data_IF_251328594435
#
_entry.id   IF_251328594435
#
_cell.length_a   1.000
_cell.length_b   1.000
_cell.length_c   1.000
_cell.angle_alpha   90.00
_cell.angle_beta   90.00
_cell.angle_gamma   90.00
#
_symmetry.space_group_name_H-M   'P 1'
#
loop_
_entity.id
_entity.type
_entity.pdbx_description
1 polymer ?
#
# COMPACT_ATOMS: atom_id res chain seq x y z
N UNK A 1 -10.50 -12.75 -0.42
CA UNK A 1 -10.79 -11.63 -1.20
C UNK A 1 -10.62 -10.72 -1.25
N UNK A 2 -9.93 -9.90 0.18
CA UNK A 2 -9.53 -8.32 -0.37
C UNK A 2 -8.11 -8.04 -0.86
N UNK A 3 -7.20 -8.77 -0.99
CA UNK A 3 -6.05 -8.83 -1.24
C UNK A 3 -6.05 -9.28 -3.01
N UNK A 4 -6.79 -9.89 -3.41
CA UNK A 4 -7.18 -10.13 -4.85
C UNK A 4 -7.59 -8.75 -6.02
N UNK A 5 -8.78 -8.20 -4.76
CA UNK A 5 -9.61 -6.95 -5.14
C UNK A 5 -8.50 -5.91 -4.89
N UNK A 6 -7.64 -5.72 -4.14
CA UNK A 6 -6.77 -5.03 -3.95
C UNK A 6 -5.70 -4.63 -5.46
N UNK A 7 -5.07 -5.84 -5.09
CA UNK A 7 -3.84 -6.14 -6.95
C UNK A 7 -4.89 -5.66 -8.09
N UNK A 8 -5.98 -6.15 -7.91
CA UNK A 8 -6.48 -5.66 -9.52
C UNK A 8 -6.95 -4.16 -9.73
N UNK A 9 -7.61 -3.67 -8.72
CA UNK A 9 -7.55 -2.24 -8.02
C UNK A 9 -6.42 -1.31 -8.47
N UNK A 10 -4.94 -1.55 -7.75
CA UNK A 10 -4.07 -1.13 -7.97
C UNK A 10 -3.13 -1.30 -9.41
N UNK A 11 -3.49 -2.70 -9.96
CA UNK A 11 -3.11 -3.12 -11.15
C UNK A 11 -3.41 -2.23 -12.35
N UNK A 12 -4.98 -2.33 -12.13
CA UNK A 12 -5.73 -1.62 -13.42
C UNK A 12 -5.53 0.03 -13.12
N UNK A 13 -4.90 0.47 -12.01
CA UNK A 13 -4.66 2.17 -12.03
C UNK A 13 -2.97 1.77 -12.33
N UNK A 14 -2.40 0.85 -12.17
CA UNK A 14 -0.97 1.15 -12.37
C UNK A 14 -0.95 0.60 -14.16
N UNK A 15 -2.10 -0.03 -15.34
CA UNK A 15 -2.34 -0.43 -16.72
C UNK A 15 -2.52 0.76 -16.94
N UNK A 16 -3.93 1.94 -16.39
CA UNK A 16 -4.27 3.35 -16.93
C UNK A 16 -3.11 4.48 -17.17
N UNK A 17 -2.17 4.02 -16.25
CA UNK A 17 -1.09 5.43 -16.27
C UNK A 17 0.25 4.61 -16.09
N UNK A 18 0.59 3.69 -17.14
CA UNK A 18 2.14 3.09 -17.11
C UNK A 18 2.49 3.81 -17.77
N UNK A 19 2.66 4.30 -18.41
CA UNK A 19 3.36 5.78 -19.46
C UNK A 19 4.04 6.85 -18.19
N UNK A 20 3.36 6.72 -16.65
CA UNK A 20 4.17 7.65 -16.04
C UNK A 20 5.35 6.74 -14.96
N UNK A 21 5.26 5.38 -15.07
CA UNK A 21 5.99 4.88 -14.24
C UNK A 21 7.25 5.42 -14.21
N UNK A 22 8.03 5.41 -12.76
CA UNK A 22 9.30 5.95 -12.81
C UNK A 22 10.12 4.47 -12.13
N UNK A 23 10.52 4.43 -13.21
CA UNK A 23 11.59 3.03 -13.31
C UNK A 23 12.53 2.62 -12.03
N UNK A 24 13.94 4.23 -12.02
CA UNK A 24 14.36 4.35 -10.98
C UNK A 24 14.38 4.01 -9.80
N UNK A 25 13.33 3.93 -9.37
CA UNK A 25 12.84 4.00 -7.66
C UNK A 25 12.77 2.29 -7.45
N UNK A 26 12.59 1.33 -8.75
CA UNK A 26 11.93 -0.19 -8.50
C UNK A 26 13.15 -0.61 -8.22
N UNK A 27 14.30 -0.96 -8.56
CA UNK A 27 15.60 -1.48 -8.26
C UNK A 27 15.86 -1.58 -6.59
N UNK A 28 15.79 -0.61 -5.82
CA UNK A 28 16.47 -0.09 -4.23
C UNK A 28 15.15 -0.48 -3.55
N UNK A 29 13.60 -0.18 -4.03
CA UNK A 29 12.80 -0.70 -3.74
C UNK A 29 12.61 -2.59 -3.51
N UNK A 30 13.04 -2.68 -5.04
CA UNK A 30 12.68 -4.26 -4.94
C UNK A 30 13.95 -4.73 -3.76
N UNK A 31 14.75 -4.14 -3.75
CA UNK A 31 15.96 -5.20 -2.90
C UNK A 31 15.45 -4.98 -1.27
N UNK A 32 15.19 -3.46 -1.13
CA UNK A 32 14.73 -3.47 0.45
C UNK A 32 13.50 -4.66 0.44
N UNK A 33 12.65 -4.86 -0.10
CA UNK A 33 11.24 -5.70 -0.49
C UNK A 33 11.99 -7.00 -0.60
N UNK A 34 12.91 -7.70 -1.34
CA UNK A 34 13.44 -8.94 -1.22
C UNK A 34 13.95 -9.53 0.09
N UNK A 35 14.99 -8.42 0.62
CA UNK A 35 15.28 -8.80 2.12
C UNK A 35 14.19 -8.77 3.22
N UNK A 36 13.38 -8.09 3.04
CA UNK A 36 12.31 -8.45 4.31
C UNK A 36 11.75 -9.83 3.49
N UNK A 37 11.13 -10.66 2.98
CA UNK A 37 10.77 -11.33 1.98
C UNK A 37 11.42 -12.49 2.36
N UNK A 38 12.97 -12.45 2.34
CA UNK A 38 13.72 -13.46 3.14
C UNK A 38 14.20 -13.56 4.18
N UNK A 39 13.78 -12.61 4.79
CA UNK A 39 13.96 -12.90 6.30
C UNK A 39 12.65 -13.15 6.70
N UNK A 40 11.60 -12.93 6.33
CA UNK A 40 10.13 -13.10 6.83
C UNK A 40 10.03 -14.56 6.80
N UNK A 41 9.95 -15.43 6.14
CA UNK A 41 10.13 -16.86 5.92
C UNK A 41 10.94 -17.22 6.88
N UNK A 42 11.59 -16.83 7.51
CA UNK A 42 12.69 -17.37 9.57
C UNK A 42 11.62 -16.90 10.36
N UNK A 43 10.76 -16.02 9.97
CA UNK A 43 10.54 -15.29 11.91
C UNK A 43 9.12 -16.32 11.96
N UNK A 44 9.53 -16.68 13.02
CA UNK A 44 8.21 -17.22 13.90
C UNK A 44 7.37 -16.23 14.86
N UNK A 45 7.84 -15.07 14.85
CA UNK A 45 7.11 -14.58 16.00
C UNK A 45 6.78 -13.06 14.88
N UNK A 46 5.20 -13.78 14.94
CA UNK A 46 4.30 -12.36 14.14
C UNK A 46 3.62 -11.96 15.38
N UNK A 47 4.49 -10.04 15.10
CA UNK A 47 3.89 -8.99 16.22
C UNK A 47 2.25 -9.01 15.90
N UNK A 48 1.47 -8.68 16.95
CA UNK A 48 0.27 -8.08 17.19
C UNK A 48 0.13 -6.93 15.94
N UNK A 49 -0.88 -7.72 14.65
CA UNK A 49 -1.34 -6.68 14.16
C UNK A 49 -2.10 -5.23 14.46
N UNK A 50 -2.44 -5.67 15.52
CA UNK A 50 -3.03 -4.41 16.20
C UNK A 50 -1.74 -3.12 16.09
N UNK A 51 -1.22 -3.70 16.66
CA UNK A 51 0.43 -2.84 16.93
C UNK A 51 0.75 -2.51 15.70
N UNK A 52 1.22 -3.07 14.87
CA UNK A 52 1.91 -2.75 13.28
C UNK A 52 0.43 -1.46 12.96
N UNK A 53 -0.98 -1.39 12.91
CA UNK A 53 -1.82 -0.74 12.45
C UNK A 53 -1.45 0.60 13.07
N UNK A 54 -1.61 0.46 14.26
CA UNK A 54 -1.56 1.37 15.06
C UNK A 54 -0.04 2.63 14.73
N UNK A 55 1.59 1.71 14.63
CA UNK A 55 2.58 2.26 13.86
C UNK A 55 2.71 2.79 12.73
N UNK A 56 2.26 2.17 11.84
CA UNK A 56 1.66 2.70 10.54
C UNK A 56 0.89 3.79 10.44
N UNK A 57 -0.51 3.58 11.38
CA UNK A 57 -1.45 4.78 11.23
C UNK A 57 -0.43 5.80 12.05
N UNK A 58 0.21 5.52 12.70
CA UNK A 58 0.66 6.88 13.63
C UNK A 58 2.08 7.39 12.94
N UNK A 59 2.44 6.77 11.68
CA UNK A 59 4.04 7.48 10.85
C UNK A 59 4.05 8.47 10.48
N UNK A 60 2.35 8.75 9.59
CA UNK A 60 2.33 9.76 8.58
C UNK A 60 1.56 11.31 9.70
N UNK A 61 1.31 11.02 10.85
CA UNK A 61 1.27 12.11 11.83
C UNK A 61 2.78 12.44 12.25
N UNK A 62 3.72 12.05 12.13
CA UNK A 62 4.69 11.89 12.89
C UNK A 62 5.56 12.77 11.75
N UNK A 63 5.41 12.23 10.67
CA UNK A 63 6.11 12.39 9.40
C UNK A 63 5.49 13.67 9.07
N UNK A 64 4.76 14.51 9.42
CA UNK A 64 3.92 15.93 9.60
C UNK A 64 4.48 16.76 10.64
N UNK A 65 5.12 16.34 11.45
CA UNK A 65 5.43 17.05 13.02
C UNK A 65 6.45 17.06 12.68
N UNK A 66 7.33 16.27 11.78
CA UNK A 66 8.92 16.63 12.61
C UNK A 66 9.56 16.10 10.67
N UNK A 67 10.08 17.67 11.06
CA UNK A 67 10.93 18.26 9.79
C UNK A 67 11.58 17.29 8.28
N UNK A 68 12.43 16.39 9.75
CA UNK A 68 13.40 15.05 9.30
C UNK A 68 12.55 13.89 8.26
N UNK A 69 11.68 13.73 8.81
CA UNK A 69 10.77 12.57 8.38
C UNK A 69 9.69 13.46 7.40
N UNK A 70 9.54 14.30 6.94
CA UNK A 70 8.81 15.09 6.04
C UNK A 70 9.56 15.59 4.82
N UNK A 71 11.06 14.95 5.01
CA UNK A 71 11.30 15.13 3.70
C UNK A 71 11.93 13.90 3.19
N UNK A 72 10.96 13.07 3.47
CA UNK A 72 10.86 11.54 2.60
C UNK A 72 10.78 12.04 1.33
N UNK A 73 11.45 11.58 0.33
CA UNK A 73 11.31 11.43 -0.92
C UNK A 73 11.56 10.51 -1.94
N UNK A 74 10.50 9.68 -2.55
CA UNK A 74 10.76 7.90 -2.67
C UNK A 74 12.19 8.23 -4.27
N UNK A 75 11.61 8.98 -4.83
CA UNK A 75 12.89 9.41 -5.40
C UNK A 75 14.59 9.03 -5.46
N UNK A 76 14.80 9.05 -3.87
CA UNK A 76 16.26 9.40 -3.80
C UNK A 76 16.19 7.43 -3.81
N UNK A 77 17.39 6.71 -3.60
CA UNK A 77 17.44 5.25 -3.86
C UNK A 77 17.14 5.06 -2.70
N UNK A 78 18.24 5.58 -1.33
CA UNK A 78 18.24 4.87 0.11
C UNK A 78 16.35 5.52 0.73
N UNK A 79 15.67 6.34 -0.06
CA UNK A 79 14.72 6.06 0.75
C UNK A 79 13.44 5.55 0.08
N UNK A 80 13.70 4.54 -1.47
CA UNK A 80 12.86 3.55 -1.69
C UNK A 80 13.41 2.46 -1.22
N UNK A 81 14.33 2.63 -1.14
CA UNK A 81 15.40 1.05 -0.16
C UNK A 81 14.22 0.96 1.03
N UNK A 82 14.92 2.32 1.81
CA UNK A 82 13.60 2.21 3.35
C UNK A 82 12.25 1.67 2.66
N UNK A 83 11.89 2.79 2.01
CA UNK A 83 9.85 2.52 1.91
C UNK A 83 10.02 1.11 1.10
N UNK A 84 10.50 0.34 0.66
CA UNK A 84 10.60 -0.70 0.19
C UNK A 84 10.59 -2.16 1.55
N UNK A 85 11.61 -2.15 2.80
CA UNK A 85 11.30 -2.43 3.63
C UNK A 85 10.37 -2.28 4.66
N UNK A 86 10.10 -1.10 4.81
CA UNK A 86 8.82 -0.61 5.49
C UNK A 86 7.23 -0.71 5.08
N UNK A 87 7.27 -0.87 3.94
CA UNK A 87 5.68 -0.96 3.67
C UNK A 87 5.39 -2.43 3.34
N UNK A 88 6.61 -3.41 3.00
CA UNK A 88 6.55 -4.63 3.11
C UNK A 88 6.17 -5.28 3.68
N UNK A 89 6.92 -5.09 5.28
CA UNK A 89 7.10 -5.31 6.78
C UNK A 89 5.35 -4.91 6.92
N UNK A 90 5.11 -3.70 6.96
CA UNK A 90 3.60 -3.73 6.67
C UNK A 90 2.58 -4.15 6.43
N UNK A 91 3.08 -4.37 5.13
CA UNK A 91 1.73 -5.29 4.39
C UNK A 91 1.58 -6.57 4.54
N UNK A 92 2.87 -7.51 5.39
CA UNK A 92 2.90 -8.81 5.58
C UNK A 92 2.08 -8.55 6.66
N UNK A 93 2.55 -7.69 8.09
CA UNK A 93 2.28 -8.02 9.14
C UNK A 93 0.61 -7.66 9.67
N UNK A 94 0.26 -6.23 9.07
CA UNK A 94 -1.27 -5.78 9.14
C UNK A 94 -1.30 -5.97 8.36
N UNK A 95 -1.51 -6.70 6.86
CA UNK A 95 -2.18 -5.96 5.85
C UNK A 95 -2.48 -5.13 4.96
N UNK A 96 -2.26 -3.79 5.82
CA UNK A 96 -2.36 -2.07 5.37
C UNK A 96 -0.77 -1.64 5.40
N UNK A 97 -0.58 -1.11 4.52
CA UNK A 97 0.89 -0.26 3.75
C UNK A 97 0.92 0.90 3.26
N UNK A 98 -0.74 1.55 2.94
CA UNK A 98 -1.10 2.82 2.12
C UNK A 98 -0.46 4.05 2.43
N UNK A 99 -0.62 4.23 3.74
CA UNK A 99 -0.73 5.84 4.65
C UNK A 99 0.90 5.16 5.03
N UNK A 100 1.55 4.24 5.50
CA UNK A 100 3.08 4.32 5.50
C UNK A 100 3.97 4.58 4.29
N UNK A 101 3.72 4.35 3.27
CA UNK A 101 4.15 4.28 1.57
C UNK A 101 3.41 5.33 1.36
N UNK A 102 3.02 6.50 1.76
CA UNK A 102 2.29 7.24 1.16
C UNK A 102 3.02 8.53 1.40
N UNK A 103 3.43 8.85 3.18
CA UNK A 103 4.67 9.39 3.11
C UNK A 103 5.80 9.57 2.31
N UNK A 104 6.47 8.36 1.76
CA UNK A 104 7.74 8.48 1.12
C UNK A 104 7.02 9.46 -0.40
N UNK A 105 6.21 9.30 -0.27
CA UNK A 105 5.75 10.43 -2.14
C UNK A 105 4.94 11.76 -1.71
N UNK A 106 4.47 11.95 -0.15
CA UNK A 106 4.12 13.60 0.18
C UNK A 106 4.55 14.73 -0.11
N UNK A 107 6.53 14.61 -0.15
CA UNK A 107 7.09 15.64 -0.77
C UNK A 107 8.69 15.52 -1.76
N UNK A 108 8.03 14.14 -2.52
CA UNK A 108 8.04 13.62 -3.65
C UNK A 108 8.65 14.70 -4.37
N UNK A 109 9.86 14.93 -5.65
CA UNK A 109 9.71 15.61 -6.74
C UNK A 109 8.99 15.63 -8.11
N UNK A 110 8.32 13.73 -7.64
CA UNK A 110 7.29 13.50 -8.62
C UNK A 110 5.91 14.50 -9.13
N UNK A 111 5.52 14.38 -10.50
CA UNK A 111 4.16 14.73 -10.43
C UNK A 111 3.02 13.86 -10.04
N UNK A 112 1.44 14.26 -9.93
CA UNK A 112 0.76 13.31 -9.56
C UNK A 112 0.45 12.49 -10.60
N UNK A 113 0.58 12.10 -11.25
CA UNK A 113 0.77 11.23 -12.80
C UNK A 113 1.58 10.13 -12.09
N UNK A 114 2.65 10.61 -11.98
CA UNK A 114 4.40 9.60 -11.24
C UNK A 114 3.56 8.94 -10.11
N UNK A 115 3.13 10.05 -9.16
CA UNK A 115 3.04 9.44 -7.48
C UNK A 115 1.92 8.56 -8.03
N UNK A 116 1.23 8.19 -8.66
CA UNK A 116 -0.38 7.66 -8.61
C UNK A 116 0.24 6.22 -9.55
N UNK A 117 1.01 6.39 -10.44
CA UNK A 117 1.28 5.23 -11.23
C UNK A 117 2.44 4.27 -10.27
N UNK A 118 3.13 5.17 -10.07
CA UNK A 118 4.21 4.03 -9.50
C UNK A 118 3.94 4.01 -7.74
N UNK A 119 2.88 4.27 -7.30
CA UNK A 119 2.52 3.62 -5.83
C UNK A 119 1.45 2.59 -6.28
N UNK A 120 0.66 2.76 -7.48
CA UNK A 120 -0.33 1.34 -7.77
C UNK A 120 0.74 0.26 -8.19
N UNK A 121 2.07 0.39 -8.92
CA UNK A 121 3.02 -0.64 -9.13
C UNK A 121 3.48 -1.07 -8.24
N UNK A 122 4.17 -0.47 -7.04
CA UNK A 122 4.42 -1.03 -5.74
C UNK A 122 3.62 -1.78 -5.04
N UNK A 123 2.32 -1.15 -5.28
CA UNK A 123 0.93 -1.85 -4.14
C UNK A 123 0.37 -2.89 -4.67
N UNK A 124 0.43 -2.81 -6.27
CA UNK A 124 0.36 -4.35 -7.08
C UNK A 124 1.39 -5.18 -6.90
N UNK A 125 2.52 -5.37 -6.76
CA UNK A 125 3.55 -5.65 -5.87
C UNK A 125 2.90 -6.33 -4.64
N UNK A 126 3.04 -5.69 -3.65
CA UNK A 126 2.91 -6.04 -2.38
C UNK A 126 1.76 -6.93 -1.95
N UNK A 127 0.89 -6.75 -2.47
CA UNK A 127 -0.33 -7.34 -2.60
C UNK A 127 -0.16 -8.83 -3.24
N UNK A 128 0.59 -8.80 -4.00
CA UNK A 128 0.61 -10.15 -5.50
C UNK A 128 1.55 -10.82 -4.34
N UNK A 129 3.18 -10.33 -3.38
CA UNK A 129 3.84 -10.99 -2.63
C UNK A 129 2.84 -11.52 -1.27
N UNK A 130 1.91 -10.58 -0.88
CA UNK A 130 1.17 -11.16 0.25
C UNK A 130 0.41 -12.38 -0.20
N UNK A 131 -0.36 -12.46 -1.21
CA UNK A 131 -0.81 -13.48 -1.66
C UNK A 131 -0.26 -14.79 -2.00
N UNK A 132 1.06 -14.56 -2.87
CA UNK A 132 1.83 -15.86 -2.70
C UNK A 132 2.22 -16.33 -1.35
N UNK A 133 2.67 -15.68 -0.65
CA UNK A 133 3.18 -15.79 0.60
C UNK A 133 1.69 -16.62 1.35
N UNK A 134 0.76 -15.86 1.62
CA UNK A 134 -0.02 -16.77 2.23
C UNK A 134 -0.69 -17.43 1.71
N UNK A 135 -0.71 -17.66 0.33
CA UNK A 135 -1.62 -18.57 -0.48
C UNK A 135 -1.02 -20.14 -0.34
N UNK A 136 0.73 -19.69 -0.31
CA UNK A 136 1.63 -20.79 0.01
C UNK A 136 1.22 -21.46 0.91
N UNK A 137 1.39 -20.77 2.02
CA UNK A 137 0.66 -21.46 3.53
C UNK A 137 -0.60 -22.20 3.48
N UNK A 138 -1.30 -21.24 3.07
CA UNK A 138 -2.94 -22.16 2.96
C UNK A 138 -3.14 -22.77 2.21
N UNK A 139 -2.41 -23.44 1.04
CA UNK A 139 -2.20 -24.37 -0.10
C UNK A 139 -1.95 -25.43 1.05
N UNK A 140 -1.25 -25.46 2.59
CA UNK A 140 -0.63 -26.31 3.45
C UNK A 140 -2.07 -26.41 4.50
N UNK A 141 -2.98 -25.72 4.54
CA UNK A 141 -4.01 -25.24 5.39
C UNK A 141 -5.10 -25.77 4.81
N UNK A 142 -6.11 -26.93 5.24
CA UNK A 142 -6.93 -26.55 4.22
C UNK A 142 -8.20 -26.30 5.18
N UNK A 143 -8.74 -24.74 4.76
CA UNK A 143 -9.67 -23.97 5.47
C UNK A 143 -10.58 -24.05 4.00
N UNK A 144 -12.08 -23.92 5.03
CA UNK A 144 -13.41 -23.87 4.42
C UNK A 144 -13.29 -22.38 3.69
N UNK A 145 -13.80 -22.49 2.27
CA UNK A 145 -14.40 -21.29 1.51
C UNK A 145 -15.82 -20.95 2.19
N UNK A 146 -15.41 -19.30 2.32
CA UNK A 146 -15.75 -18.60 3.30
C UNK A 146 -17.81 -18.53 2.46
N UNK A 147 -18.46 -19.02 3.08
CA UNK A 147 -20.04 -19.10 2.35
C UNK A 147 -20.35 -17.60 1.59
N UNK A 148 -19.95 -17.01 1.23
CA UNK A 148 -20.39 -15.45 1.21
C UNK A 148 -19.39 -15.19 -0.16
N UNK A 149 -18.29 -16.13 -0.55
CA UNK A 149 -17.52 -15.72 -1.64
C UNK A 149 -18.08 -16.30 -2.46
N UNK A 150 -18.94 -16.07 -3.15
CA UNK A 150 -19.98 -16.47 -4.88
C UNK A 150 -19.13 -15.55 -5.94
N UNK A 151 -18.99 -16.53 -7.21
CA UNK A 151 -18.34 -15.95 -8.14
C UNK A 151 -18.93 -14.79 -8.44
N UNK A 152 -20.43 -14.04 -8.28
CA UNK A 152 -20.80 -13.06 -8.35
C UNK A 152 -20.38 -12.07 -7.93
N UNK A 153 -20.27 -11.97 -6.16
CA UNK A 153 -19.63 -10.73 -5.55
C UNK A 153 -18.20 -10.66 -6.12
N UNK A 154 -17.53 -11.77 -6.00
CA UNK A 154 -16.04 -11.44 -7.16
C UNK A 154 -16.39 -10.47 -8.14
N UNK A 155 -16.94 -11.11 -9.09
CA UNK A 155 -17.01 -10.79 -10.59
C UNK A 155 -17.52 -9.35 -10.42
N UNK A 156 -18.89 -8.78 -9.26
CA UNK A 156 -19.09 -7.37 -8.82
C UNK A 156 -17.96 -6.76 -8.25
N UNK A 157 -17.21 -7.18 -7.13
CA UNK A 157 -16.35 -6.22 -6.76
C UNK A 157 -15.04 -5.87 -7.72
N UNK A 158 -14.93 -6.84 -8.60
CA UNK A 158 -13.63 -6.61 -9.17
C UNK A 158 -14.38 -5.66 -10.76
N UNK A 159 -15.22 -5.76 -10.88
CA UNK A 159 -15.68 -4.92 -12.07
C UNK A 159 -15.86 -3.23 -11.17
N UNK A 160 -16.41 -2.88 -10.26
CA UNK A 160 -16.69 -1.87 -9.66
C UNK A 160 -15.10 -1.68 -9.09
N UNK A 161 -14.48 -2.52 -9.02
CA UNK A 161 -13.15 -1.87 -8.54
C UNK A 161 -12.28 -1.38 -9.64
N UNK A 162 -12.34 -1.81 -11.06
CA UNK A 162 -12.06 -1.48 -12.22
C UNK A 162 -12.58 -0.18 -12.64
N UNK A 163 -13.48 0.28 -12.46
CA UNK A 163 -14.72 0.78 -13.17
C UNK A 163 -14.21 2.55 -12.33
N UNK A 164 -14.13 1.85 -10.81
CA UNK A 164 -13.95 3.46 -9.79
C UNK A 164 -12.32 3.72 -10.17
N UNK A 165 -11.27 2.82 -10.39
CA UNK A 165 -10.18 3.32 -10.66
C UNK A 165 -9.99 4.05 -12.45
N UNK A 166 -10.51 3.55 -13.12
CA UNK A 166 -10.93 4.35 -14.41
C UNK A 166 -11.77 5.38 -14.05
N UNK A 167 -12.89 5.04 -13.38
CA UNK A 167 -13.09 7.19 -13.04
C UNK A 167 -12.49 7.75 -12.29
N UNK A 168 -11.68 7.18 -11.31
CA UNK A 168 -10.16 7.84 -10.58
C UNK A 168 -9.33 8.41 -11.49
N UNK A 169 -8.81 7.69 -12.39
CA UNK A 169 -7.61 8.37 -13.21
C UNK A 169 -8.13 9.25 -14.16
N UNK A 170 -9.31 9.52 -14.50
CA UNK A 170 -10.11 10.50 -15.48
C UNK A 170 -10.67 11.71 -14.50
N UNK A 171 -10.47 11.63 -13.41
CA UNK A 171 -10.54 12.68 -12.22
C UNK A 171 -9.44 13.35 -11.88
N UNK A 172 -8.27 12.49 -12.07
CA UNK A 172 -6.71 12.87 -12.13
C UNK A 172 -6.68 13.85 -12.90
N UNK A 173 -7.07 14.02 -14.27
CA UNK A 173 -6.66 14.55 -15.39
C UNK A 173 -7.20 15.80 -15.35
N UNK A 174 -8.18 16.19 -14.51
CA UNK A 174 -8.95 17.68 -14.12
C UNK A 174 -8.85 18.10 -12.65
N UNK A 175 -7.73 17.73 -11.97
CA UNK A 175 -6.95 17.86 -10.55
C UNK A 175 -5.42 18.79 -10.89
N UNK A 176 -5.46 20.13 -10.38
CA UNK A 176 -4.26 20.94 -10.23
C UNK A 176 -3.47 20.00 -9.44
N UNK A 177 -1.93 20.43 -9.38
CA UNK A 177 -1.15 19.72 -8.58
C UNK A 177 -0.81 20.19 -6.95
N UNK A 178 -1.39 21.44 -6.85
CA UNK A 178 -1.28 21.55 -5.77
C UNK A 178 -2.74 21.16 -4.93
N UNK A 179 -3.87 21.22 -5.69
CA UNK A 179 -5.48 20.22 -5.16
C UNK A 179 -4.94 19.22 -4.96
N UNK A 180 -4.12 18.93 -5.56
CA UNK A 180 -4.05 17.18 -5.86
C UNK A 180 -3.13 16.70 -4.35
N UNK A 181 -1.81 17.48 -4.13
CA UNK A 181 -1.19 17.33 -2.64
C UNK A 181 -1.65 17.33 -1.87
N UNK A 182 -2.92 18.90 -1.83
CA UNK A 182 -3.56 19.12 -0.52
C UNK A 182 -4.75 17.99 0.10
N UNK A 183 -5.51 17.72 -1.24
CA UNK A 183 -6.17 16.63 -1.22
C UNK A 183 -5.59 15.50 -0.40
N UNK A 184 -4.59 15.06 -0.94
CA UNK A 184 -3.76 13.65 -0.99
C UNK A 184 -3.56 13.91 0.43
N UNK A 185 -2.54 14.73 1.10
CA UNK A 185 -1.97 14.89 2.80
C UNK A 185 -3.64 14.93 3.55
N UNK A 186 -4.76 15.55 2.80
CA UNK A 186 -5.84 15.41 3.86
C UNK A 186 -6.20 13.86 4.22
N UNK A 187 -6.52 12.97 2.94
CA UNK A 187 -6.81 11.59 2.67
C UNK A 187 -5.81 10.87 3.76
N UNK A 188 -3.99 11.47 3.20
CA UNK A 188 -3.64 10.02 3.96
C UNK A 188 -3.86 10.68 5.74
N UNK A 189 -3.54 11.61 6.49
CA UNK A 189 -3.69 11.52 7.69
C UNK A 189 -5.35 11.26 8.03
N UNK A 190 -6.40 11.38 7.55
CA UNK A 190 -7.72 10.67 7.78
C UNK A 190 -7.28 9.33 7.68
N UNK A 191 -6.93 8.57 6.46
CA UNK A 191 -6.87 7.10 6.77
C UNK A 191 -5.82 6.85 7.78
N UNK A 192 -4.27 7.32 8.25
CA UNK A 192 -3.93 6.95 9.20
C UNK A 192 -4.82 7.26 10.30
N UNK A 193 -5.57 8.06 11.02
CA UNK A 193 -6.33 7.76 12.45
C UNK A 193 -7.22 6.65 12.14
N UNK A 194 -7.93 5.97 10.91
CA UNK A 194 -8.53 5.46 10.15
C UNK A 194 -7.68 3.79 11.43
N UNK A 195 -6.69 4.06 10.78
CA UNK A 195 -5.58 3.08 10.99
C UNK A 195 -5.38 2.67 12.70
N UNK A 196 -5.40 3.56 13.44
CA UNK A 196 -5.27 3.85 14.63
C UNK A 196 -5.85 3.36 15.43
N UNK A 197 -7.44 3.99 15.29
CA UNK A 197 -8.42 3.61 15.57
C UNK A 197 -9.02 2.02 15.57
N UNK A 198 -8.61 1.26 14.53
CA UNK A 198 -8.72 -0.15 14.28
C UNK A 198 -7.51 -0.88 14.93
N UNK A 199 -6.46 -0.45 14.50
CA UNK A 199 -5.18 -1.02 15.71
C UNK A 199 -5.81 -0.94 17.34
N UNK A 200 -5.99 -0.23 17.28
CA UNK A 200 -5.89 0.00 19.14
C UNK A 200 -7.70 -0.75 19.61
N UNK A 201 -8.65 -0.90 18.59
CA UNK A 201 -9.81 -1.58 18.92
C UNK A 201 -8.98 -3.19 19.02
N UNK A 202 -8.27 -3.58 18.10
CA UNK A 202 -7.97 -4.63 18.00
C UNK A 202 -7.01 -4.99 19.01
N UNK A 203 -6.40 -4.79 20.10
CA UNK A 203 -5.61 -4.10 21.33
C UNK A 203 -6.21 -4.17 22.36
N UNK A 204 -7.17 -3.62 22.86
CA UNK A 204 -8.21 -3.64 23.85
C UNK A 204 -9.88 -4.30 23.94
N UNK A 205 -9.57 -5.03 22.74
CA UNK A 205 -11.47 -5.50 22.64
C UNK A 205 -10.98 -6.89 22.08
#
# INVERSE_FOLDING_TARGET
MHGTIQSISNGSRFWFLRGNMVWNILPPYLLGTAIVVSVFVFITVIPDPGLVLVLVGTFPWIARLVPRLGGLDIAKPSNAFACGVAVTLAQLLAGASGPLLDVFYLKSSLNRYQVVATKAFTQTLGHFIKLLYYGGIASIAVDVIDPLLTPGLLVGSISLAVIGTWLGTRVLDRVAENTFRDVTSKIILALSAACIARGAWELFV
#
